data_IF_413530452356
#
_entry.id   IF_413530452356
#
_cell.length_a   1.000
_cell.length_b   1.000
_cell.length_c   1.000
_cell.angle_alpha   90.00
_cell.angle_beta   90.00
_cell.angle_gamma   90.00
#
_symmetry.space_group_name_H-M   'P 1'
#
loop_
_entity.id
_entity.type
_entity.pdbx_description
1 polymer ?
#
# COMPACT_ATOMS: atom_id res chain seq x y z
N UNK A 1 27.88 9.98 18.72
CA UNK A 1 27.69 9.12 17.44
C UNK A 1 27.15 10.49 16.50
N UNK A 2 27.91 10.09 15.28
CA UNK A 2 27.51 10.88 14.02
C UNK A 2 25.58 10.73 13.90
N UNK A 3 24.72 11.64 13.98
CA UNK A 3 23.17 11.28 13.42
C UNK A 3 23.28 11.49 12.02
N UNK A 4 23.41 10.02 10.95
CA UNK A 4 23.21 9.72 10.05
C UNK A 4 21.99 10.68 9.11
N UNK A 5 22.27 11.47 8.32
CA UNK A 5 21.14 12.65 7.68
C UNK A 5 20.93 11.67 6.58
N UNK A 6 19.80 10.69 6.77
CA UNK A 6 19.54 9.85 5.50
C UNK A 6 18.76 11.11 4.75
N UNK A 7 18.87 11.49 3.05
CA UNK A 7 18.29 12.29 2.21
C UNK A 7 16.56 11.79 1.86
N UNK A 8 15.69 13.05 2.05
CA UNK A 8 14.38 12.84 1.82
C UNK A 8 14.11 11.68 0.50
N UNK A 9 15.22 11.88 -0.06
CA UNK A 9 14.81 10.95 -1.73
C UNK A 9 14.84 9.74 -1.30
N UNK A 10 15.76 9.50 -0.59
CA UNK A 10 16.30 7.96 0.07
C UNK A 10 15.11 7.03 0.66
N UNK A 11 14.21 8.06 1.26
CA UNK A 11 13.05 7.72 1.98
C UNK A 11 12.02 7.33 1.00
N UNK A 12 11.80 8.55 0.34
CA UNK A 12 10.71 8.22 -0.77
C UNK A 12 10.90 7.04 -1.66
N UNK A 13 12.30 7.34 -2.31
CA UNK A 13 12.30 5.81 -3.06
C UNK A 13 12.57 4.07 -2.10
N UNK A 14 12.39 4.07 -0.54
CA UNK A 14 12.38 3.04 -0.02
C UNK A 14 11.34 2.71 0.27
N UNK A 15 10.08 3.94 0.37
CA UNK A 15 8.96 3.69 0.35
C UNK A 15 7.97 3.23 -0.83
N UNK A 16 8.54 3.99 -1.82
CA UNK A 16 8.29 3.48 -3.17
C UNK A 16 8.45 1.53 -3.02
N UNK A 17 9.78 1.51 -2.99
CA UNK A 17 10.29 0.17 -2.89
C UNK A 17 9.57 -0.80 -2.04
N UNK A 18 8.79 -0.56 -1.37
CA UNK A 18 8.18 -1.00 0.08
C UNK A 18 6.87 -1.59 -0.36
N UNK A 19 6.05 -0.04 -1.52
CA UNK A 19 5.06 -0.65 -1.24
C UNK A 19 4.74 -1.67 -2.77
N UNK A 20 5.64 -1.30 -3.88
CA UNK A 20 6.02 -2.31 -5.18
C UNK A 20 6.13 -3.75 -4.43
N UNK A 21 6.87 -4.00 -3.67
CA UNK A 21 7.16 -5.60 -3.16
C UNK A 21 5.84 -6.21 -2.52
N UNK A 22 4.56 -5.11 -1.52
CA UNK A 22 3.40 -5.53 -1.44
C UNK A 22 2.57 -6.33 -2.30
N UNK A 23 2.44 -4.76 -3.10
CA UNK A 23 1.66 -5.42 -4.54
C UNK A 23 2.39 -6.72 -5.36
N UNK A 24 3.49 -6.65 -4.88
CA UNK A 24 3.99 -8.48 -5.69
C UNK A 24 3.72 -9.12 -5.12
N UNK A 25 3.53 -9.28 -3.72
CA UNK A 25 2.85 -10.18 -2.95
C UNK A 25 1.23 -10.92 -2.98
N UNK A 26 0.89 -9.55 -2.95
CA UNK A 26 -0.80 -9.48 -3.12
C UNK A 26 -1.46 -10.52 -4.72
N UNK A 27 0.08 -9.94 -5.50
CA UNK A 27 -0.57 -10.42 -6.98
C UNK A 27 -0.24 -11.96 -6.96
N UNK A 28 1.16 -12.11 -6.31
CA UNK A 28 1.32 -13.58 -6.23
C UNK A 28 0.32 -14.65 -5.68
N UNK A 29 -0.27 -13.82 -4.36
CA UNK A 29 -1.12 -14.66 -3.23
C UNK A 29 -2.25 -14.91 -4.35
N UNK A 30 -3.05 -13.97 -4.92
CA UNK A 30 -4.55 -13.87 -5.84
C UNK A 30 -3.92 -14.67 -7.06
N UNK A 31 -3.01 -14.82 -7.64
CA UNK A 31 -2.45 -15.75 -8.89
C UNK A 31 -1.95 -17.59 -8.23
N UNK A 32 -1.95 -17.72 -6.97
CA UNK A 32 -1.67 -19.00 -6.61
C UNK A 32 -3.43 -19.63 -6.34
N UNK A 33 -4.23 -18.44 -5.89
CA UNK A 33 -5.71 -19.01 -5.77
C UNK A 33 -6.45 -19.37 -7.10
N UNK A 34 -5.64 -19.04 -8.15
CA UNK A 34 -6.49 -19.20 -9.77
C UNK A 34 -6.65 -17.95 -9.91
N UNK A 35 -6.34 -16.97 -9.89
CA UNK A 35 -6.78 -15.34 -10.68
C UNK A 35 -5.57 -14.88 -11.95
N UNK A 36 -5.93 -14.63 -13.01
CA UNK A 36 -5.29 -14.49 -13.90
C UNK A 36 -4.56 -13.73 -13.33
N UNK A 37 -2.93 -13.16 -14.05
CA UNK A 37 -1.93 -12.24 -13.50
C UNK A 37 -2.32 -10.86 -13.57
N UNK A 38 -2.99 -10.84 -14.99
CA UNK A 38 -3.26 -9.40 -15.51
C UNK A 38 -4.67 -8.75 -14.66
N UNK A 39 -5.66 -9.82 -14.26
CA UNK A 39 -6.70 -9.26 -13.15
C UNK A 39 -6.23 -9.05 -12.10
N UNK A 40 -5.19 -9.76 -11.26
CA UNK A 40 -4.88 -9.85 -10.22
C UNK A 40 -3.81 -8.54 -9.86
N UNK A 41 -3.46 -8.09 -11.16
CA UNK A 41 -2.42 -7.03 -11.29
C UNK A 41 -3.83 -5.48 -10.94
N UNK A 42 -4.75 -5.65 -11.92
CA UNK A 42 -5.47 -4.74 -12.11
C UNK A 42 -5.86 -4.40 -10.14
N UNK A 43 -6.62 -6.09 -9.83
CA UNK A 43 -7.45 -5.40 -8.61
C UNK A 43 -6.51 -4.71 -7.11
N UNK A 44 -5.48 -5.18 -7.39
CA UNK A 44 -4.45 -4.96 -6.28
C UNK A 44 -4.20 -3.37 -6.86
N UNK A 45 -3.76 -3.11 -7.73
CA UNK A 45 -3.22 -1.36 -8.13
C UNK A 45 -4.82 -0.86 -8.41
N UNK A 46 -6.10 -0.95 -8.09
CA UNK A 46 -7.32 -0.57 -7.88
C UNK A 46 -6.95 -0.43 -6.42
N UNK A 47 -6.75 -0.94 -4.95
CA UNK A 47 -6.78 -0.94 -4.14
C UNK A 47 -5.66 -0.08 -3.28
N UNK A 48 -4.65 0.33 -3.90
CA UNK A 48 -3.09 0.78 -4.04
C UNK A 48 -4.26 2.55 -4.19
N UNK A 49 -4.95 2.65 -5.68
CA UNK A 49 -4.45 3.61 -5.67
C UNK A 49 -6.33 4.61 -5.29
N UNK A 50 -7.03 3.54 -4.55
CA UNK A 50 -8.39 3.82 -3.70
C UNK A 50 -7.92 4.83 -2.29
N UNK A 51 -6.74 3.99 -1.33
CA UNK A 51 -6.39 4.41 -0.24
C UNK A 51 -6.01 6.35 -0.34
N UNK A 52 -6.45 6.75 -2.07
CA UNK A 52 -5.89 8.05 -1.59
C UNK A 52 -7.34 8.68 -1.52
N UNK A 53 -8.24 8.30 -1.93
CA UNK A 53 -9.69 8.65 -2.24
C UNK A 53 -10.65 8.06 -1.06
N UNK A 54 -9.91 8.00 0.41
CA UNK A 54 -10.46 7.71 1.53
C UNK A 54 -10.75 9.03 2.55
N UNK A 55 -10.17 10.57 1.67
CA UNK A 55 -10.67 11.80 2.47
C UNK A 55 -11.62 11.86 1.32
N UNK A 56 -13.34 12.19 1.67
CA UNK A 56 -13.97 12.67 0.62
C UNK A 56 -14.52 11.98 -0.36
N UNK A 57 -15.87 11.31 -0.20
CA UNK A 57 -16.95 10.88 -0.82
C UNK A 57 -17.61 9.34 -0.62
N UNK A 58 -18.36 9.70 0.48
CA UNK A 58 -19.82 8.63 0.34
C UNK A 58 -19.81 6.99 0.90
N UNK A 59 -19.93 6.78 1.61
CA UNK A 59 -20.75 5.39 1.56
C UNK A 59 -20.38 4.13 2.03
N UNK A 60 -20.25 3.54 3.20
CA UNK A 60 -20.57 2.22 4.04
C UNK A 60 -19.17 1.62 4.79
N UNK A 61 -19.58 1.85 6.24
CA UNK A 61 -18.77 1.46 7.13
C UNK A 61 -18.03 0.39 6.92
N UNK A 62 -16.62 0.96 7.33
CA UNK A 62 -15.29 0.36 7.77
C UNK A 62 -14.25 1.77 8.48
N UNK A 63 -14.57 0.26 9.91
CA UNK A 63 -14.08 1.01 10.88
C UNK A 63 -12.94 1.67 11.33
N UNK A 64 -12.60 2.83 11.68
CA UNK A 64 -11.58 3.73 11.58
C UNK A 64 -10.30 2.87 12.14
N UNK A 65 -9.32 2.64 10.95
CA UNK A 65 -7.60 2.31 11.30
C UNK A 65 -7.74 3.05 12.19
N UNK A 66 -7.73 2.30 13.25
CA UNK A 66 -6.78 3.51 14.79
C UNK A 66 -5.64 2.79 14.77
N UNK A 67 -4.55 3.63 14.00
CA UNK A 67 -3.24 3.35 14.28
C UNK A 67 -3.36 4.09 15.75
N UNK A 68 -2.83 2.64 16.69
CA UNK A 68 -2.05 2.91 18.08
C UNK A 68 -2.17 3.89 18.69
N UNK A 69 -2.83 5.12 19.07
CA UNK A 69 -2.09 6.45 19.36
C UNK A 69 -0.69 6.02 20.07
N UNK A 70 0.37 6.30 19.54
CA UNK A 70 1.67 6.52 20.35
C UNK A 70 1.77 7.86 20.62
N UNK A 71 1.47 7.72 21.98
CA UNK A 71 1.54 9.23 22.62
C UNK A 71 2.16 8.59 24.10
#
# INVERSE_FOLDING_TARGET
MKRATIALDDLIAAVETARDKVMADEVRSLVKFGIPKAMAQQMVAARFQQKVSGEDGEGGEAEPAAWPDMS
#
